data_IF_851897574110
#
_entry.id   IF_851897574110
#
_cell.length_a   1.000
_cell.length_b   1.000
_cell.length_c   1.000
_cell.angle_alpha   90.00
_cell.angle_beta   90.00
_cell.angle_gamma   90.00
#
_symmetry.space_group_name_H-M   'P 1'
#
loop_
_entity.id
_entity.type
_entity.pdbx_description
1 polymer ?
#
# COMPACT_ATOMS: atom_id res chain seq x y z
N UNK A 1 -19.32 22.72 -4.83
CA UNK A 1 -18.44 23.60 -4.27
C UNK A 1 -17.18 23.17 -4.60
N UNK A 2 -16.75 24.25 -5.88
CA UNK A 2 -15.83 23.89 -6.77
C UNK A 2 -14.12 23.41 -6.53
N UNK A 3 -13.34 22.10 -6.63
CA UNK A 3 -12.23 21.50 -6.19
C UNK A 3 -11.58 22.30 -7.29
N UNK A 4 -10.59 23.26 -6.27
CA UNK A 4 -9.34 23.88 -6.29
C UNK A 4 -8.11 22.71 -6.89
N UNK A 5 -8.23 22.48 -8.58
CA UNK A 5 -7.19 21.62 -9.00
C UNK A 5 -5.62 22.67 -8.73
N UNK A 6 -4.85 22.85 -7.91
CA UNK A 6 -3.73 23.82 -8.17
C UNK A 6 -2.58 23.56 -9.61
N UNK A 7 -3.22 23.93 -10.26
CA UNK A 7 -2.11 23.53 -11.41
C UNK A 7 -1.20 24.86 -11.85
N UNK A 8 0.07 23.69 -11.41
CA UNK A 8 1.50 24.36 -11.81
C UNK A 8 1.68 24.39 -12.78
N UNK A 9 1.80 25.39 -14.19
CA UNK A 9 1.95 25.21 -15.44
C UNK A 9 3.64 25.57 -15.60
N UNK A 10 4.61 25.12 -15.74
CA UNK A 10 6.08 25.76 -15.96
C UNK A 10 6.01 25.58 -17.37
N UNK A 11 6.28 26.78 -17.74
CA UNK A 11 6.61 27.22 -19.53
C UNK A 11 8.01 27.09 -19.27
N UNK A 12 8.71 26.02 -19.78
CA UNK A 12 10.39 26.65 -20.34
C UNK A 12 10.79 26.42 -22.06
N UNK A 13 10.35 27.95 -22.35
CA UNK A 13 10.79 27.98 -23.97
C UNK A 13 12.05 27.67 -24.21
N UNK A 14 12.38 26.40 -25.17
CA UNK A 14 13.88 26.38 -25.58
C UNK A 14 13.40 26.04 -27.09
N UNK A 15 14.05 27.23 -27.84
CA UNK A 15 14.20 26.98 -29.23
C UNK A 15 13.04 25.78 -30.01
N UNK A 16 11.82 26.34 -30.16
CA UNK A 16 11.08 25.44 -31.60
C UNK A 16 10.56 24.52 -31.21
N UNK A 17 10.10 23.34 -29.74
CA UNK A 17 9.48 22.88 -29.01
C UNK A 17 8.74 22.95 -28.06
N UNK A 18 7.31 23.47 -27.61
CA UNK A 18 6.48 23.36 -26.71
C UNK A 18 6.41 22.61 -25.96
N UNK A 19 7.16 22.08 -25.02
CA UNK A 19 6.91 20.48 -24.10
C UNK A 19 6.22 21.25 -23.04
N UNK A 20 5.11 21.28 -22.94
CA UNK A 20 4.21 21.14 -21.71
C UNK A 20 3.96 20.02 -21.14
N UNK A 21 4.89 20.34 -19.42
CA UNK A 21 4.86 19.01 -18.74
C UNK A 21 3.94 19.60 -17.92
N UNK A 22 3.15 19.14 -18.01
CA UNK A 22 2.02 18.71 -16.86
C UNK A 22 2.39 17.61 -15.61
N UNK A 23 3.15 18.46 -14.73
CA UNK A 23 3.49 17.81 -13.52
C UNK A 23 2.19 17.67 -12.21
N UNK A 24 1.65 16.25 -12.87
CA UNK A 24 0.64 15.61 -11.91
C UNK A 24 1.13 15.77 -10.79
N UNK A 25 1.30 16.68 -9.76
CA UNK A 25 1.76 16.07 -7.85
C UNK A 25 0.80 15.34 -7.92
N UNK A 26 0.11 14.75 -8.39
CA UNK A 26 -1.27 13.93 -7.60
C UNK A 26 -0.45 13.25 -6.43
N UNK A 27 -0.32 13.92 -5.09
CA UNK A 27 -0.20 13.53 -3.83
C UNK A 27 -1.29 11.96 -3.96
N UNK A 28 -0.80 11.16 -3.96
CA UNK A 28 -2.11 10.18 -3.65
C UNK A 28 -2.13 10.29 -2.27
N UNK A 29 -3.25 10.51 -1.83
CA UNK A 29 -4.05 10.52 -0.27
C UNK A 29 -4.88 9.15 -0.58
N UNK A 30 -4.51 8.23 0.45
CA UNK A 30 -5.50 7.12 0.81
C UNK A 30 -7.05 7.30 1.15
N UNK A 31 -7.71 6.65 0.14
CA UNK A 31 -9.43 6.74 0.44
C UNK A 31 -9.71 5.63 1.31
N UNK A 32 -10.14 6.19 2.56
CA UNK A 32 -10.60 4.84 3.76
C UNK A 32 -11.90 5.05 3.32
N UNK A 33 -12.79 4.38 3.53
CA UNK A 33 -14.32 4.42 3.23
C UNK A 33 -14.93 3.25 4.55
N UNK A 34 -16.05 3.99 5.32
CA UNK A 34 -16.87 3.50 6.53
C UNK A 34 -18.37 3.63 6.22
N UNK A 35 -18.40 2.74 5.92
CA UNK A 35 -20.16 2.28 5.68
C UNK A 35 -20.65 1.36 6.70
N UNK A 36 -21.73 2.09 7.45
CA UNK A 36 -22.28 1.65 8.89
C UNK A 36 -23.52 2.45 8.85
N UNK A 37 -24.73 2.36 8.81
CA UNK A 37 -26.21 3.01 9.56
C UNK A 37 -26.30 3.46 11.08
N UNK A 38 -25.17 2.91 11.88
CA UNK A 38 -24.87 3.87 13.47
C UNK A 38 -23.86 4.90 12.58
N UNK A 39 -24.27 6.04 12.64
CA UNK A 39 -23.61 7.45 12.76
C UNK A 39 -22.40 7.26 13.76
N UNK A 40 -22.96 6.59 15.13
CA UNK A 40 -21.92 6.54 15.89
C UNK A 40 -21.01 6.02 16.08
N UNK A 41 -20.69 4.84 14.94
CA UNK A 41 -19.67 4.06 14.73
C UNK A 41 -18.87 4.57 13.93
N UNK A 42 -19.46 5.23 12.95
CA UNK A 42 -18.80 6.01 11.29
C UNK A 42 -17.64 7.02 12.38
N UNK A 43 -18.64 7.90 13.13
CA UNK A 43 -17.84 8.77 13.77
C UNK A 43 -16.37 8.63 14.92
N UNK A 44 -16.85 7.45 15.45
CA UNK A 44 -15.52 6.16 16.41
C UNK A 44 -14.68 6.19 15.15
N UNK A 45 -14.85 5.29 14.48
CA UNK A 45 -13.76 4.66 13.04
C UNK A 45 -13.28 5.57 12.95
N UNK A 46 -13.78 6.64 12.23
CA UNK A 46 -12.92 8.14 11.74
C UNK A 46 -12.02 8.75 12.63
N UNK A 47 -12.60 8.54 13.93
CA UNK A 47 -11.85 9.61 15.07
C UNK A 47 -10.58 8.53 15.56
N UNK A 48 -10.62 7.25 15.34
CA UNK A 48 -9.69 6.18 15.62
C UNK A 48 -8.41 6.53 14.32
N UNK A 49 -9.38 6.49 12.91
CA UNK A 49 -8.55 6.71 12.11
C UNK A 49 -7.27 8.27 11.79
N UNK A 50 -8.55 8.91 12.44
CA UNK A 50 -7.34 10.34 12.16
C UNK A 50 -6.13 10.18 13.32
N UNK A 51 -6.86 9.90 14.47
CA UNK A 51 -5.74 9.60 15.63
C UNK A 51 -4.51 9.19 15.87
N UNK A 52 -4.25 7.98 15.04
CA UNK A 52 -3.48 6.99 14.11
C UNK A 52 -2.49 7.77 13.25
N UNK A 53 -3.14 8.64 12.30
CA UNK A 53 -2.18 8.90 11.49
C UNK A 53 -1.59 10.48 12.13
N UNK A 54 -2.26 11.03 13.16
CA UNK A 54 -1.85 12.03 13.45
C UNK A 54 -0.77 11.70 14.53
N UNK A 55 -0.93 11.11 15.09
CA UNK A 55 0.06 10.02 16.28
C UNK A 55 1.44 9.38 15.21
N UNK A 56 1.18 8.65 14.41
CA UNK A 56 2.93 8.89 13.62
C UNK A 56 3.20 9.84 12.08
N UNK A 57 2.32 10.82 12.55
CA UNK A 57 2.87 12.10 12.03
C UNK A 57 3.11 11.58 10.32
N UNK A 58 2.04 10.78 9.83
CA UNK A 58 1.84 10.68 8.35
C UNK A 58 0.68 11.18 7.99
N UNK A 59 0.53 11.39 6.20
CA UNK A 59 -0.39 12.43 5.73
C UNK A 59 -2.04 11.69 6.05
N UNK A 60 -2.80 12.58 6.67
CA UNK A 60 -3.80 12.06 6.87
C UNK A 60 -4.61 11.62 5.09
N UNK A 61 -5.44 10.59 5.09
CA UNK A 61 -6.20 10.27 4.18
C UNK A 61 -7.53 11.10 3.86
N UNK A 62 -8.03 10.72 2.94
CA UNK A 62 -9.71 11.25 2.84
C UNK A 62 -10.62 9.92 2.90
N UNK A 63 -11.00 10.36 4.22
CA UNK A 63 -12.65 9.79 5.00
C UNK A 63 -13.61 10.24 4.34
N UNK A 64 -14.49 8.71 3.85
CA UNK A 64 -15.74 8.97 3.26
C UNK A 64 -16.52 8.20 3.63
N UNK A 65 -18.04 8.22 4.46
CA UNK A 65 -18.90 8.14 5.55
C UNK A 65 -19.91 7.87 4.57
N UNK A 66 -20.63 6.45 4.64
CA UNK A 66 -21.80 6.03 4.03
C UNK A 66 -22.83 5.87 5.07
N UNK A 67 -23.76 5.80 5.07
CA UNK A 67 -25.22 5.04 5.42
C UNK A 67 -25.80 3.93 5.16
N UNK A 68 -25.38 3.57 3.81
CA UNK A 68 -26.26 2.41 3.02
C UNK A 68 -25.42 1.97 2.17
N UNK A 69 -26.16 0.29 1.53
CA UNK A 69 -25.42 -0.45 0.68
C UNK A 69 -25.15 0.38 -0.57
N UNK A 70 -26.08 1.06 -1.08
CA UNK A 70 -26.90 1.47 -1.77
C UNK A 70 -25.53 2.60 -2.26
N UNK A 71 -25.21 3.74 -1.29
CA UNK A 71 -24.48 4.96 -0.97
C UNK A 71 -23.00 4.60 -1.48
N UNK A 72 -22.79 3.49 -0.79
CA UNK A 72 -20.90 3.44 -1.02
C UNK A 72 -21.19 2.53 -2.45
N UNK A 73 -21.95 2.20 -3.00
CA UNK A 73 -21.79 1.38 -4.53
C UNK A 73 -21.96 2.45 -5.60
N UNK A 74 -22.53 3.35 -5.07
CA UNK A 74 -22.74 4.75 -6.46
C UNK A 74 -21.94 5.32 -6.18
N UNK A 75 -20.68 5.39 -5.38
CA UNK A 75 -19.71 6.15 -5.24
C UNK A 75 -18.80 6.18 -6.56
N UNK A 76 -18.50 7.25 -7.25
CA UNK A 76 -17.41 7.23 -8.41
C UNK A 76 -15.82 7.08 -7.89
N UNK A 77 -15.79 7.13 -6.18
CA UNK A 77 -14.44 7.34 -6.05
C UNK A 77 -14.01 6.17 -5.70
N UNK A 78 -12.24 5.44 -6.14
CA UNK A 78 -12.13 4.58 -5.09
C UNK A 78 -11.70 4.32 -3.80
N UNK A 79 -12.10 3.22 -3.38
CA UNK A 79 -11.94 2.90 -1.82
C UNK A 79 -10.25 2.03 -2.01
N UNK A 80 -9.30 1.95 -1.02
CA UNK A 80 -8.13 1.40 -0.51
C UNK A 80 -8.26 0.83 0.70
N UNK A 81 -8.83 1.25 1.51
CA UNK A 81 -9.73 0.54 2.79
C UNK A 81 -10.94 0.74 2.56
N UNK A 82 -11.62 -0.44 3.51
CA UNK A 82 -13.13 0.04 3.65
C UNK A 82 -13.77 -0.81 4.87
N UNK A 83 -13.74 0.03 5.49
CA UNK A 83 -14.76 -0.71 7.01
C UNK A 83 -16.20 -0.66 6.65
N UNK A 84 -16.72 -2.09 6.85
CA UNK A 84 -18.44 -2.56 6.66
C UNK A 84 -18.62 -3.19 7.58
N UNK A 85 -20.19 -2.48 7.39
CA UNK A 85 -21.03 -3.52 8.56
C UNK A 85 -21.76 -4.37 7.61
N UNK A 86 -22.29 -5.55 7.91
CA UNK A 86 -22.75 -6.90 7.51
C UNK A 86 -24.06 -6.18 7.63
N UNK A 87 -24.57 -5.80 8.70
CA UNK A 87 -26.23 -5.95 9.25
C UNK A 87 -26.47 -4.01 8.46
N UNK A 88 -27.02 -3.59 7.58
CA UNK A 88 -27.45 -2.26 7.45
C UNK A 88 -29.07 -2.52 6.74
N UNK A 89 -29.62 -1.57 6.93
CA UNK A 89 -30.95 -1.55 5.87
C UNK A 89 -30.43 -1.48 4.71
N UNK A 90 -31.61 -1.64 3.60
CA UNK A 90 -31.49 -2.02 2.33
C UNK A 90 -30.36 -3.22 1.73
N UNK A 91 -29.53 -3.22 1.06
CA UNK A 91 -28.64 -4.21 0.44
C UNK A 91 -27.35 -4.12 1.85
N UNK A 92 -27.27 -5.20 2.00
CA UNK A 92 -26.69 -6.19 3.22
C UNK A 92 -24.76 -5.90 2.84
N UNK A 93 -24.19 -5.99 3.65
CA UNK A 93 -22.64 -5.54 3.60
C UNK A 93 -22.17 -6.83 3.22
N UNK A 94 -22.34 -7.86 2.99
CA UNK A 94 -22.09 -9.08 2.05
C UNK A 94 -21.76 -8.81 0.72
N UNK A 95 -23.32 -8.47 0.29
CA UNK A 95 -23.30 -8.01 -1.04
C UNK A 95 -22.82 -7.19 -1.65
N UNK A 96 -22.56 -5.67 -0.72
CA UNK A 96 -21.68 -4.71 -0.90
C UNK A 96 -20.13 -5.13 -1.04
N UNK A 97 -19.47 -5.77 -0.33
CA UNK A 97 -18.38 -6.15 -0.28
C UNK A 97 -17.92 -7.10 -1.45
N UNK A 98 -18.94 -8.17 -1.61
CA UNK A 98 -18.62 -8.76 -3.29
C UNK A 98 -18.69 -7.71 -4.14
N UNK A 99 -19.72 -7.04 -4.26
CA UNK A 99 -19.86 -6.07 -5.95
C UNK A 99 -18.28 -4.92 -4.79
N UNK A 100 -17.64 -4.63 -4.16
CA UNK A 100 -16.34 -3.86 -3.91
C UNK A 100 -15.50 -4.49 -4.63
N UNK A 101 -15.01 -6.18 -3.94
CA UNK A 101 -14.18 -7.19 -4.55
C UNK A 101 -13.91 -7.07 -6.31
N UNK A 102 -14.98 -7.29 -6.57
CA UNK A 102 -15.35 -7.58 -7.54
C UNK A 102 -14.62 -5.71 -9.02
N UNK A 103 -14.91 -4.94 -8.35
CA UNK A 103 -14.69 -3.42 -8.64
C UNK A 103 -13.49 -2.94 -8.67
N UNK A 104 -13.24 -3.22 -7.24
CA UNK A 104 -12.02 -3.04 -7.18
C UNK A 104 -10.83 -4.44 -5.97
N UNK A 105 -10.23 -5.27 -6.64
CA UNK A 105 -9.76 -6.10 -6.53
C UNK A 105 -8.28 -5.69 -4.92
N UNK A 106 -7.76 -4.70 -5.33
CA UNK A 106 -7.01 -4.12 -4.80
C UNK A 106 -7.46 -3.21 -3.21
N UNK A 107 -8.59 -3.32 -3.16
CA UNK A 107 -9.24 -2.49 -2.06
C UNK A 107 -8.97 -3.86 -0.70
N UNK A 108 -8.96 -3.36 0.34
CA UNK A 108 -8.83 -3.67 1.69
C UNK A 108 -9.92 -3.84 2.10
N UNK A 109 -10.91 -4.98 2.73
CA UNK A 109 -12.19 -4.79 3.29
C UNK A 109 -11.82 -5.66 4.58
N UNK A 110 -12.21 -4.68 5.33
CA UNK A 110 -12.13 -4.88 6.95
C UNK A 110 -13.85 -4.83 7.65
N UNK A 111 -14.24 -6.37 7.47
CA UNK A 111 -15.55 -6.20 8.43
C UNK A 111 -16.00 -5.90 9.74
N UNK A 112 -16.34 -4.79 10.50
CA UNK A 112 -16.72 -4.49 11.57
C UNK A 112 -18.06 -4.54 11.88
N UNK A 113 -18.84 -5.34 12.69
CA UNK A 113 -20.08 -6.27 12.85
C UNK A 113 -20.55 -7.04 14.15
N UNK A 114 -21.69 -6.64 15.13
CA UNK A 114 -21.94 -7.41 16.33
C UNK A 114 -22.52 -9.05 15.37
N UNK A 115 -22.34 -9.35 15.05
CA UNK A 115 -22.77 -10.50 14.22
C UNK A 115 -22.01 -11.73 13.51
N UNK A 116 -21.17 -11.63 14.67
CA UNK A 116 -20.30 -13.57 14.29
C UNK A 116 -20.61 -14.62 13.10
N UNK A 117 -21.78 -14.64 13.17
CA UNK A 117 -22.53 -15.60 12.46
C UNK A 117 -22.48 -15.53 11.56
N UNK A 118 -22.45 -14.14 10.50
CA UNK A 118 -21.95 -14.15 9.31
C UNK A 118 -19.99 -13.94 8.58
N UNK A 119 -19.45 -14.53 9.56
CA UNK A 119 -18.09 -14.29 9.08
C UNK A 119 -17.87 -15.20 8.15
N UNK A 120 -18.20 -16.44 8.21
CA UNK A 120 -18.12 -17.44 7.26
C UNK A 120 -18.70 -16.95 5.42
N UNK A 121 -19.85 -16.04 5.60
CA UNK A 121 -20.16 -15.75 4.07
C UNK A 121 -19.36 -14.19 3.84
N UNK A 122 -18.57 -13.63 4.48
CA UNK A 122 -18.00 -12.62 4.50
C UNK A 122 -16.09 -13.21 4.09
N UNK A 123 -15.82 -14.63 4.73
CA UNK A 123 -14.63 -15.38 4.23
C UNK A 123 -14.64 -15.11 2.56
N UNK A 124 -15.99 -15.38 1.88
CA UNK A 124 -15.98 -15.93 0.85
C UNK A 124 -15.38 -15.05 -0.58
N UNK A 125 -15.34 -13.39 0.04
CA UNK A 125 -14.81 -12.72 -0.69
C UNK A 125 -13.91 -11.93 -0.20
N UNK A 126 -12.85 -12.83 0.06
CA UNK A 126 -11.62 -12.82 0.83
C UNK A 126 -11.24 -10.92 1.72
N UNK A 127 -12.22 -10.70 2.55
CA UNK A 127 -11.86 -9.88 3.82
C UNK A 127 -10.50 -10.09 4.44
N UNK A 128 -10.74 -9.31 4.57
CA UNK A 128 -8.81 -9.07 5.21
C UNK A 128 -8.98 -8.97 6.43
N UNK A 129 -9.69 -8.54 7.57
CA UNK A 129 -9.73 -8.70 8.75
C UNK A 129 -11.64 -8.96 9.27
N UNK A 130 -11.94 -9.06 10.32
CA UNK A 130 -12.89 -8.75 10.89
C UNK A 130 -12.48 -8.26 12.42
N UNK A 131 -13.64 -7.29 13.10
CA UNK A 131 -13.31 -6.52 14.19
C UNK A 131 -14.83 -7.16 14.41
N UNK A 132 -14.82 -6.92 15.94
CA UNK A 132 -16.56 -7.04 16.50
C UNK A 132 -16.77 -6.15 17.24
N UNK A 133 -17.74 -5.93 17.42
CA UNK A 133 -18.43 -4.37 17.78
C UNK A 133 -19.02 -4.80 19.10
N UNK A 134 -18.44 -4.18 20.71
CA UNK A 134 -17.86 -2.85 19.84
C UNK A 134 -16.64 -2.79 19.90
N UNK A 135 -16.10 -1.69 19.13
CA UNK A 135 -15.24 -1.17 18.73
C UNK A 135 -13.94 -1.26 19.70
N UNK A 136 -13.31 -2.05 19.72
CA UNK A 136 -12.02 -1.37 20.72
C UNK A 136 -10.66 -0.69 20.00
N UNK A 137 -10.33 0.26 20.94
CA UNK A 137 -9.53 1.13 20.29
C UNK A 137 -8.14 0.37 19.75
N UNK A 138 -7.34 -0.89 21.18
CA UNK A 138 -6.29 -1.33 20.45
C UNK A 138 -6.30 -2.07 19.83
N UNK A 139 -7.42 -2.99 19.57
CA UNK A 139 -7.67 -3.64 18.39
C UNK A 139 -7.79 -3.16 16.84
N UNK A 140 -8.42 -1.98 17.06
CA UNK A 140 -8.65 -1.40 16.07
C UNK A 140 -7.33 -0.93 15.74
N UNK A 141 -6.48 0.10 16.34
CA UNK A 141 -5.42 0.26 15.75
C UNK A 141 -4.36 -0.90 15.14
N UNK A 142 -3.99 -2.14 16.27
CA UNK A 142 -3.56 -3.02 14.96
C UNK A 142 -4.19 -3.21 14.14
N UNK A 143 -5.22 -3.60 13.77
CA UNK A 143 -5.96 -3.98 12.60
C UNK A 143 -5.62 -2.88 11.53
N UNK A 144 -5.80 -1.53 11.85
CA UNK A 144 -5.34 -0.61 10.97
C UNK A 144 -3.76 -0.45 10.41
N UNK A 145 -3.04 -0.27 11.34
CA UNK A 145 -1.56 -0.60 10.70
C UNK A 145 -1.47 -1.79 10.13
N UNK A 146 -2.14 -3.06 10.43
CA UNK A 146 -2.11 -4.21 9.00
C UNK A 146 -2.27 -3.88 7.89
N UNK A 147 -3.60 -2.99 7.87
CA UNK A 147 -4.40 -2.60 6.67
C UNK A 147 -3.55 -1.89 6.05
N UNK A 148 -2.68 -0.83 6.32
CA UNK A 148 -1.77 0.28 6.27
C UNK A 148 -0.65 -0.63 5.43
N UNK A 149 0.06 -1.51 6.21
CA UNK A 149 1.33 -2.38 5.70
C UNK A 149 0.47 -3.11 4.63
N UNK A 150 -0.20 -4.09 4.33
CA UNK A 150 -0.71 -4.35 2.90
C UNK A 150 -0.90 -3.98 1.80
N UNK A 151 -1.65 -2.41 2.12
CA UNK A 151 -1.84 -1.48 1.49
C UNK A 151 -1.18 -1.35 1.08
N UNK A 152 0.35 -0.52 1.63
CA UNK A 152 1.40 -0.27 1.10
C UNK A 152 2.27 -1.21 -0.23
N UNK A 153 1.89 -2.47 0.50
CA UNK A 153 2.45 -3.98 0.37
C UNK A 153 1.79 -4.27 -1.56
N UNK A 154 0.64 -3.97 -1.26
CA UNK A 154 -0.61 -4.29 -2.97
C UNK A 154 -0.14 -3.05 -3.46
N UNK A 155 -0.04 -2.19 -3.33
CA UNK A 155 -0.05 -1.01 -3.68
C UNK A 155 1.46 0.50 -3.98
N UNK A 156 2.25 0.24 -3.13
CA UNK A 156 3.14 1.00 -2.88
C UNK A 156 3.71 1.21 -4.20
N UNK A 157 3.48 2.49 -4.48
CA UNK A 157 3.89 3.51 -5.90
C UNK A 157 5.41 4.50 -5.37
N UNK A 158 6.49 3.67 -6.11
CA UNK A 158 8.01 4.82 -5.79
C UNK A 158 8.18 5.58 -6.64
N UNK A 159 8.72 7.23 -6.65
CA UNK A 159 9.13 7.58 -7.68
C UNK A 159 10.35 7.64 -7.77
N UNK A 160 10.59 7.58 -9.29
CA UNK A 160 12.10 7.35 -9.56
C UNK A 160 12.43 8.07 -10.39
N UNK A 161 13.65 8.90 -10.03
CA UNK A 161 13.60 10.11 -10.84
C UNK A 161 14.97 9.23 -11.93
N UNK A 162 14.93 9.16 -13.26
CA UNK A 162 15.95 8.84 -14.19
C UNK A 162 16.52 9.51 -15.47
N UNK A 163 17.06 10.55 -15.38
CA UNK A 163 17.84 11.30 -16.74
C UNK A 163 16.66 12.20 -16.57
N UNK A 164 16.05 12.64 -15.97
CA UNK A 164 15.37 13.82 -16.50
C UNK A 164 13.92 13.91 -16.55
N UNK A 165 13.75 12.05 -16.56
CA UNK A 165 12.30 11.65 -16.48
C UNK A 165 11.86 11.41 -15.16
N UNK A 166 10.74 11.39 -14.68
CA UNK A 166 9.93 10.88 -13.68
C UNK A 166 9.53 9.27 -13.82
N UNK A 167 9.70 8.17 -13.42
CA UNK A 167 8.79 7.39 -13.24
C UNK A 167 8.03 6.87 -12.07
N UNK A 168 7.14 6.05 -12.04
CA UNK A 168 6.12 5.86 -11.19
C UNK A 168 6.04 4.54 -11.17
N UNK A 169 6.66 3.93 -10.54
CA UNK A 169 6.87 1.94 -10.44
C UNK A 169 5.98 1.95 -9.15
N UNK A 170 5.45 0.52 -9.51
CA UNK A 170 4.76 0.11 -8.58
C UNK A 170 5.68 -1.16 -8.00
N UNK A 171 5.56 -0.84 -6.20
CA UNK A 171 6.54 -1.59 -5.08
C UNK A 171 6.34 -3.04 -5.89
N UNK A 172 5.27 -3.73 -6.07
CA UNK A 172 5.29 -5.05 -6.39
C UNK A 172 6.10 -5.36 -7.63
N UNK A 173 6.26 -4.78 -8.53
CA UNK A 173 6.97 -5.11 -9.68
C UNK A 173 8.40 -4.98 -9.66
N UNK A 174 9.03 -3.96 -8.42
CA UNK A 174 10.47 -4.39 -8.07
C UNK A 174 10.57 -5.95 -7.27
N UNK A 175 11.82 -6.57 -8.10
CA UNK A 175 12.70 -7.44 -7.45
C UNK A 175 13.45 -7.03 -6.87
N UNK A 176 14.47 -6.32 -7.04
CA UNK A 176 15.25 -5.79 -6.30
C UNK A 176 16.19 -4.18 -6.57
N UNK A 177 16.68 -3.91 -5.44
CA UNK A 177 17.45 -2.33 -5.45
C UNK A 177 18.99 -2.72 -4.99
N UNK A 178 19.89 -1.87 -6.06
CA UNK A 178 20.96 -2.33 -5.57
C UNK A 178 22.29 -1.19 -6.07
N UNK A 179 23.01 -0.55 -5.45
CA UNK A 179 23.94 0.30 -5.58
C UNK A 179 25.18 -0.40 -6.37
N UNK A 180 25.03 0.42 -7.71
CA UNK A 180 26.32 0.44 -8.70
C UNK A 180 27.55 0.63 -8.07
N UNK A 181 28.39 -0.40 -7.81
CA UNK A 181 29.82 -0.28 -7.44
C UNK A 181 30.72 1.03 -8.32
N UNK A 182 30.07 0.92 -8.74
CA UNK A 182 31.14 1.80 -9.77
C UNK A 182 31.08 3.74 -10.02
N UNK A 183 29.76 4.02 -10.50
CA UNK A 183 29.02 5.01 -10.47
C UNK A 183 28.51 5.57 -9.18
N UNK A 184 27.85 5.14 -8.31
CA UNK A 184 27.34 5.17 -6.91
C UNK A 184 25.78 5.50 -7.29
N UNK A 185 25.49 5.14 -8.35
CA UNK A 185 23.53 5.73 -8.81
C UNK A 185 22.93 4.27 -8.35
N UNK A 186 21.90 4.21 -8.31
CA UNK A 186 21.34 3.04 -8.06
C UNK A 186 20.69 2.56 -9.24
N UNK A 187 20.07 0.90 -9.28
CA UNK A 187 19.91 0.53 -10.07
C UNK A 187 18.89 -0.58 -9.44
N UNK A 188 17.51 -0.07 -10.04
CA UNK A 188 15.98 -0.83 -9.72
C UNK A 188 15.73 -1.97 -10.70
N UNK A 189 15.55 -3.00 -10.22
CA UNK A 189 15.50 -4.09 -11.49
C UNK A 189 13.83 -4.30 -11.49
N UNK A 190 13.09 -4.42 -12.29
CA UNK A 190 11.82 -4.90 -12.36
C UNK A 190 11.35 -5.98 -13.02
N UNK A 191 10.30 -6.93 -12.64
CA UNK A 191 9.86 -7.51 -13.64
C UNK A 191 10.11 -7.70 -14.94
N UNK A 192 9.63 -6.40 -15.70
CA UNK A 192 9.71 -6.03 -17.32
C UNK A 192 11.09 -5.27 -17.59
N UNK A 193 11.89 -4.26 -16.58
CA UNK A 193 12.63 -2.94 -16.80
C UNK A 193 13.49 -2.84 -15.76
N UNK A 194 14.65 -1.90 -16.36
CA UNK A 194 15.46 -1.52 -14.92
C UNK A 194 15.84 -0.45 -15.15
N UNK A 195 15.70 0.50 -13.89
CA UNK A 195 16.03 1.83 -13.82
C UNK A 195 17.54 2.28 -13.01
N UNK A 196 17.60 3.21 -13.61
CA UNK A 196 18.85 3.78 -13.14
C UNK A 196 19.05 5.36 -12.50
N UNK A 197 18.69 5.66 -11.59
CA UNK A 197 18.38 6.87 -10.77
C UNK A 197 19.45 7.55 -9.74
N UNK A 198 20.23 8.66 -9.38
CA UNK A 198 20.69 8.98 -8.64
C UNK A 198 20.38 9.46 -7.10
N UNK A 199 18.91 8.87 -6.98
CA UNK A 199 18.24 8.63 -5.59
C UNK A 199 19.61 8.20 -4.53
N UNK A 200 19.48 8.51 -3.39
CA UNK A 200 20.07 7.42 -2.67
C UNK A 200 18.98 5.97 -2.18
N UNK A 201 19.94 4.86 -1.61
CA UNK A 201 19.05 3.69 -1.06
C UNK A 201 18.12 3.96 -0.06
N UNK A 202 18.73 5.35 0.75
CA UNK A 202 17.65 5.63 1.65
C UNK A 202 16.46 5.81 1.67
N UNK A 203 16.32 6.76 0.78
CA UNK A 203 14.93 7.51 0.18
C UNK A 203 14.52 6.46 -0.74
N UNK A 204 15.34 5.52 -1.71
CA UNK A 204 14.34 4.41 -2.05
C UNK A 204 13.75 4.10 -1.09
N UNK A 205 14.57 3.19 0.19
CA UNK A 205 14.01 2.35 1.05
C UNK A 205 12.61 3.14 1.90
N UNK A 206 12.55 4.47 1.94
CA UNK A 206 11.93 4.89 2.40
C UNK A 206 10.03 4.73 1.73
N UNK A 207 10.56 4.59 0.90
CA UNK A 207 9.21 5.10 -0.39
C UNK A 207 8.55 3.09 -0.35
N UNK A 208 9.41 2.40 -0.39
CA UNK A 208 9.31 0.66 -0.10
C UNK A 208 8.52 0.39 1.07
N UNK A 209 7.71 -0.80 0.62
CA UNK A 209 6.66 -1.32 1.55
C UNK A 209 7.27 -1.87 2.50
N UNK A 210 7.92 -1.57 3.83
CA UNK A 210 8.26 -2.75 5.36
C UNK A 210 7.95 -4.15 5.07
N UNK A 211 6.93 -4.47 4.90
CA UNK A 211 6.59 -6.01 5.11
C UNK A 211 7.29 -6.86 3.84
N UNK A 212 7.23 -6.03 3.11
CA UNK A 212 7.63 -6.92 1.45
C UNK A 212 9.69 -7.00 1.24
N UNK A 213 9.81 -5.55 1.76
CA UNK A 213 11.36 -5.81 1.39
C UNK A 213 12.29 -5.97 2.31
N UNK A 214 13.16 -6.40 2.46
CA UNK A 214 14.42 -6.17 3.09
C UNK A 214 15.99 -6.01 2.77
N UNK A 215 16.54 -5.26 3.48
CA UNK A 215 17.73 -4.89 2.88
C UNK A 215 18.99 -5.88 3.50
N UNK A 216 19.45 -6.48 2.62
CA UNK A 216 20.08 -7.32 2.98
C UNK A 216 21.97 -7.05 3.18
N UNK A 217 21.79 -6.08 2.32
CA UNK A 217 23.20 -5.42 2.50
C UNK A 217 23.27 -4.17 2.68
N UNK A 218 24.43 -3.31 2.80
CA UNK A 218 24.24 -2.17 2.72
C UNK A 218 24.10 -1.53 0.97
N UNK A 219 24.57 -2.62 0.21
CA UNK A 219 24.32 -1.80 -1.21
C UNK A 219 22.78 -3.06 -1.87
N UNK A 220 22.71 -3.66 -1.09
CA UNK A 220 20.66 -4.38 -1.64
C UNK A 220 19.89 -4.32 -0.46
N UNK A 221 18.25 -3.88 -1.28
CA UNK A 221 17.15 -4.20 -0.89
C UNK A 221 16.55 -5.19 -1.92
N UNK A 222 15.90 -5.99 -1.00
CA UNK A 222 15.17 -7.11 -1.85
C UNK A 222 13.73 -7.15 -1.58
N UNK A 223 13.01 -7.84 -2.40
CA UNK A 223 11.68 -7.93 -2.57
C UNK A 223 11.74 -9.58 -1.79
N UNK A 224 11.02 -9.77 -0.96
CA UNK A 224 10.98 -11.39 -0.69
C UNK A 224 9.89 -12.29 -1.29
N UNK A 225 9.16 -11.05 -1.87
CA UNK A 225 8.33 -12.15 -2.58
C UNK A 225 8.93 -12.64 -4.01
N UNK A 226 9.70 -12.15 -4.35
CA UNK A 226 11.18 -12.70 -5.25
C UNK A 226 12.26 -13.54 -5.57
N UNK A 227 12.29 -14.35 -3.75
CA UNK A 227 13.03 -14.81 -3.65
C UNK A 227 13.00 -16.09 -4.29
N UNK A 228 14.09 -16.58 -4.72
CA UNK A 228 13.82 -18.27 -5.65
C UNK A 228 15.00 -19.37 -4.42
N UNK A 229 16.16 -18.35 -3.80
CA UNK A 229 16.46 -19.65 -2.95
C UNK A 229 17.15 -18.19 -2.04
N UNK A 230 18.50 -18.96 -1.18
CA UNK A 230 19.38 -17.97 -0.60
C UNK A 230 20.32 -18.99 0.07
N UNK A 231 21.53 -18.80 0.51
CA UNK A 231 22.72 -19.05 1.69
C UNK A 231 22.89 -18.37 2.13
N UNK A 232 24.24 -18.95 3.14
CA UNK A 232 25.16 -18.05 3.96
C UNK A 232 25.07 -16.46 3.64
N UNK A 233 25.48 -16.25 2.70
CA UNK A 233 25.88 -15.23 1.64
C UNK A 233 25.40 -14.74 0.80
N UNK A 234 24.06 -15.14 0.16
CA UNK A 234 23.62 -14.29 -0.85
C UNK A 234 22.71 -15.18 -1.15
N UNK A 235 21.12 -14.30 -1.57
CA UNK A 235 20.07 -14.33 -2.05
C UNK A 235 19.99 -14.69 -3.43
N UNK A 236 19.21 -15.28 -4.14
CA UNK A 236 18.96 -15.55 -5.71
C UNK A 236 17.28 -15.17 -5.80
N UNK A 237 17.40 -13.94 -6.99
CA UNK A 237 15.71 -13.56 -7.14
C UNK A 237 15.77 -14.23 -8.85
N UNK A 238 14.61 -13.67 -8.85
CA UNK A 238 13.87 -13.90 -10.24
C UNK A 238 15.17 -13.43 -11.12
N UNK A 239 14.89 -13.99 -12.22
CA UNK A 239 15.16 -13.01 -13.56
C UNK A 239 16.89 -13.20 -13.77
N UNK A 240 17.05 -14.06 -12.43
CA UNK A 240 18.70 -14.32 -12.77
C UNK A 240 19.08 -13.13 -11.94
N UNK A 241 19.04 -12.59 -10.83
CA UNK A 241 19.67 -11.89 -10.14
C UNK A 241 19.61 -12.17 -9.00
N UNK A 242 20.73 -11.63 -8.33
CA UNK A 242 21.21 -12.66 -7.02
C UNK A 242 21.73 -10.71 -5.98
N UNK A 243 21.60 -10.85 -4.74
CA UNK A 243 22.01 -10.17 -3.80
C UNK A 243 22.68 -10.76 -2.75
N UNK A 244 23.89 -9.93 -2.14
CA UNK A 244 25.10 -10.16 -1.38
C UNK A 244 23.93 -10.25 0.40
N UNK A 245 24.37 -11.15 1.37
CA UNK A 245 24.33 -10.85 3.02
C UNK A 245 25.09 -10.42 3.11
N UNK A 246 25.14 -9.26 4.52
CA UNK A 246 25.97 -9.16 5.31
C UNK A 246 25.93 -10.38 6.26
N UNK A 247 27.34 -10.54 6.65
CA UNK A 247 27.59 -11.47 7.63
C UNK A 247 26.52 -11.71 8.85
N UNK A 248 26.92 -10.12 9.30
CA UNK A 248 26.06 -10.02 10.60
C UNK A 248 24.11 -9.87 10.51
N UNK A 249 24.25 -9.89 9.50
CA UNK A 249 22.47 -9.96 9.15
C UNK A 249 21.69 -10.96 8.50
N UNK A 250 22.62 -12.38 8.59
CA UNK A 250 21.76 -13.67 7.85
C UNK A 250 21.03 -13.91 9.04
N UNK A 251 21.31 -14.15 10.71
CA UNK A 251 20.22 -14.36 11.42
C UNK A 251 19.02 -13.38 10.83
N UNK A 252 18.77 -12.03 11.50
CA UNK A 252 18.25 -10.98 11.27
C UNK A 252 17.01 -11.19 9.81
N UNK A 253 18.33 -11.82 8.57
CA UNK A 253 17.53 -12.18 7.61
C UNK A 253 16.48 -13.30 7.46
N UNK A 254 16.88 -14.51 7.88
CA UNK A 254 16.69 -15.58 7.99
C UNK A 254 15.54 -15.64 8.93
N UNK A 255 15.18 -15.12 10.24
CA UNK A 255 14.08 -14.80 11.01
C UNK A 255 13.08 -13.77 10.17
N UNK A 256 13.51 -12.82 9.70
CA UNK A 256 12.24 -11.91 8.54
C UNK A 256 11.67 -12.50 8.01
N UNK A 257 12.68 -13.44 7.01
CA UNK A 257 12.20 -13.74 5.78
C UNK A 257 11.54 -15.41 6.11
N UNK A 258 11.22 -16.06 7.68
CA UNK A 258 10.49 -17.29 7.98
C UNK A 258 8.79 -16.70 8.24
N UNK A 259 9.37 -15.27 9.21
CA UNK A 259 7.92 -14.61 9.54
C UNK A 259 7.02 -14.62 8.02
N UNK A 260 7.42 -13.57 7.12
CA UNK A 260 7.57 -13.30 5.75
C UNK A 260 6.70 -14.31 5.23
N UNK A 261 7.30 -15.61 5.03
CA UNK A 261 6.73 -16.92 4.65
C UNK A 261 5.56 -17.32 5.34
N UNK A 262 5.09 -17.34 6.68
CA UNK A 262 3.87 -17.57 7.31
C UNK A 262 2.61 -16.97 7.22
N UNK A 263 3.40 -15.46 7.01
CA UNK A 263 1.80 -14.14 6.57
C UNK A 263 1.17 -14.56 5.07
N UNK A 264 2.02 -15.63 4.25
CA UNK A 264 1.91 -15.77 2.92
C UNK A 264 0.82 -17.09 2.87
N UNK A 265 0.50 -17.66 4.03
CA UNK A 265 -0.75 -19.07 4.34
C UNK A 265 -1.78 -18.47 4.58
#
# INVERSE_FOLDING_TARGET
MTLFVFKITFILIFSSVIITIVLFYGDWIMNIFICDDDNLICEQIKTLCESYYIEHKLKRPDIYIFHSGEDILASDIKPDIVYLDIQMSGIDGIAVGNSLVKSYPAAIIIIITSFPEYLDDAMRFHVFRYISKPVESKCFMRNLEDAISEFNSIGGRIIVKCKGTTYILSAKDIIMVEVNPHCRNLTIHTVSDTYTTTQTLASIKSMLPSGSFYQSHRCYIVNMNYIMSYNNSRIYMENHLYADIALRKYNDFFNTYSAFLTTLR
#
